data_IF_827788814640
#
_entry.id   IF_827788814640
#
_cell.length_a   1.000
_cell.length_b   1.000
_cell.length_c   1.000
_cell.angle_alpha   90.00
_cell.angle_beta   90.00
_cell.angle_gamma   90.00
#
_symmetry.space_group_name_H-M   'P 1'
#
loop_
_entity.id
_entity.type
_entity.pdbx_description
1 polymer ?
#
# COMPACT_ATOMS: atom_id res chain seq x y z
N UNK A 1 -10.06 -66.20 -42.81
CA UNK A 1 -11.32 -65.59 -42.14
C UNK A 1 -10.97 -64.79 -41.46
N UNK A 2 -11.44 -62.92 -41.38
CA UNK A 2 -11.53 -61.95 -40.99
C UNK A 2 -9.64 -61.81 -39.70
N UNK A 3 -9.14 -61.09 -40.41
CA UNK A 3 -8.97 -59.49 -40.35
C UNK A 3 -9.30 -59.24 -38.78
N UNK A 4 -8.56 -58.62 -37.90
CA UNK A 4 -8.69 -57.32 -36.92
C UNK A 4 -6.70 -57.63 -36.42
N UNK A 5 -6.39 -55.90 -36.19
CA UNK A 5 -6.63 -55.14 -36.14
C UNK A 5 -5.81 -54.03 -36.56
N UNK A 6 -5.57 -52.77 -37.10
CA UNK A 6 -4.33 -51.93 -37.65
C UNK A 6 -4.56 -50.75 -35.99
N UNK A 7 -3.72 -49.77 -36.42
CA UNK A 7 -3.30 -48.84 -36.43
C UNK A 7 -3.02 -48.01 -34.94
N UNK A 8 -1.79 -48.27 -34.28
CA UNK A 8 -1.24 -47.10 -33.34
C UNK A 8 -1.14 -45.59 -33.90
N UNK A 9 -1.93 -44.60 -33.86
CA UNK A 9 -1.93 -43.18 -34.54
C UNK A 9 -1.72 -42.46 -33.74
N UNK A 10 -1.06 -41.69 -32.84
CA UNK A 10 -0.63 -40.30 -32.86
C UNK A 10 -1.92 -39.33 -31.91
N UNK A 11 -1.15 -39.36 -30.55
CA UNK A 11 -1.85 -38.34 -29.58
C UNK A 11 -1.71 -36.88 -30.20
N UNK A 12 -2.44 -36.42 -30.29
CA UNK A 12 -3.06 -34.90 -30.94
C UNK A 12 -2.60 -34.43 -29.68
N UNK A 13 -1.89 -33.70 -29.06
CA UNK A 13 -1.20 -32.49 -28.60
C UNK A 13 -2.22 -31.31 -28.64
N UNK A 14 -3.37 -31.39 -27.62
CA UNK A 14 -4.60 -30.05 -27.37
C UNK A 14 -3.74 -28.58 -27.34
N UNK A 15 -3.11 -27.59 -28.22
CA UNK A 15 -2.74 -26.79 -27.70
C UNK A 15 -3.83 -25.71 -26.94
N UNK A 16 -4.14 -25.83 -26.02
CA UNK A 16 -4.98 -25.17 -24.94
C UNK A 16 -4.40 -23.27 -24.86
N UNK A 17 -5.36 -22.57 -25.81
CA UNK A 17 -5.33 -21.47 -26.13
C UNK A 17 -6.26 -20.61 -25.01
N UNK A 18 -5.54 -20.39 -23.93
CA UNK A 18 -5.99 -19.42 -23.33
C UNK A 18 -6.35 -18.31 -23.78
N UNK A 19 -7.21 -18.03 -24.16
CA UNK A 19 -7.89 -16.52 -24.32
C UNK A 19 -8.03 -15.99 -23.12
N UNK A 20 -6.79 -14.89 -23.14
CA UNK A 20 -7.33 -13.75 -21.76
C UNK A 20 -8.11 -13.27 -22.42
N UNK A 21 -9.63 -13.16 -21.91
CA UNK A 21 -11.00 -12.35 -21.61
C UNK A 21 -10.40 -11.29 -21.14
N UNK A 22 -9.79 -10.02 -21.61
CA UNK A 22 -9.89 -8.78 -21.36
C UNK A 22 -10.94 -8.52 -21.44
N UNK A 23 -12.29 -8.86 -19.91
CA UNK A 23 -13.24 -8.12 -19.94
C UNK A 23 -13.84 -6.62 -20.50
N UNK A 24 -14.41 -6.55 -21.36
CA UNK A 24 -15.28 -5.42 -22.57
C UNK A 24 -16.27 -5.40 -21.24
N UNK A 25 -16.78 -6.21 -20.69
CA UNK A 25 -17.82 -6.01 -19.51
C UNK A 25 -18.10 -5.01 -18.78
N UNK A 26 -17.26 -4.42 -18.24
CA UNK A 26 -16.65 -3.35 -17.17
C UNK A 26 -17.55 -1.82 -17.52
N UNK A 27 -17.27 -1.88 -18.72
CA UNK A 27 -17.66 -0.41 -19.57
C UNK A 27 -19.31 -0.46 -19.79
N UNK A 28 -19.84 -1.18 -19.99
CA UNK A 28 -21.08 -1.34 -20.29
C UNK A 28 -22.12 -1.01 -19.14
N UNK A 29 -21.32 -1.13 -17.64
CA UNK A 29 -22.34 -1.01 -16.34
C UNK A 29 -22.49 0.30 -16.02
N UNK A 30 -21.85 1.45 -17.17
CA UNK A 30 -21.87 2.75 -16.32
C UNK A 30 -22.93 3.46 -17.71
N UNK A 31 -23.85 4.20 -16.82
CA UNK A 31 -24.76 5.36 -17.79
C UNK A 31 -23.81 5.71 -18.80
N UNK A 32 -24.19 6.44 -19.86
CA UNK A 32 -23.33 6.92 -21.30
C UNK A 32 -23.90 8.09 -21.05
N UNK A 33 -23.60 9.03 -20.33
CA UNK A 33 -23.95 10.93 -20.70
C UNK A 33 -24.01 11.21 -22.13
N UNK A 34 -25.12 11.63 -21.81
CA UNK A 34 -25.56 12.04 -23.14
C UNK A 34 -24.71 13.65 -23.30
N UNK A 35 -24.20 13.41 -24.76
CA UNK A 35 -23.01 14.71 -25.03
C UNK A 35 -24.01 16.28 -25.13
N UNK A 36 -25.33 16.65 -25.21
CA UNK A 36 -26.58 17.21 -25.17
C UNK A 36 -26.21 17.73 -23.85
N UNK A 37 -26.32 17.55 -22.84
CA UNK A 37 -26.02 17.74 -21.33
C UNK A 37 -24.76 19.29 -21.10
N UNK A 38 -24.10 18.72 -21.99
CA UNK A 38 -22.87 19.89 -21.63
C UNK A 38 -22.82 21.16 -21.90
N UNK A 39 -24.02 21.59 -22.37
CA UNK A 39 -24.35 23.20 -22.40
C UNK A 39 -25.01 23.23 -20.85
N UNK A 40 -25.22 22.11 -20.54
CA UNK A 40 -26.08 22.68 -19.18
C UNK A 40 -25.05 22.44 -17.40
N UNK A 41 -24.78 21.47 -17.94
CA UNK A 41 -23.59 20.74 -16.87
C UNK A 41 -22.24 20.93 -17.42
N UNK A 42 -21.28 21.66 -16.49
CA UNK A 42 -20.14 22.05 -17.11
C UNK A 42 -18.97 20.42 -16.63
N UNK A 43 -19.35 20.47 -15.32
CA UNK A 43 -18.76 19.18 -14.25
C UNK A 43 -19.39 19.05 -13.34
N UNK A 44 -19.01 17.34 -13.60
CA UNK A 44 -19.38 16.30 -11.93
C UNK A 44 -18.61 15.00 -11.84
N UNK A 45 -18.83 14.86 -10.34
CA UNK A 45 -17.99 13.59 -10.37
C UNK A 45 -18.77 12.08 -11.13
N UNK A 46 -17.94 11.89 -11.92
CA UNK A 46 -18.16 10.82 -12.41
C UNK A 46 -16.92 9.13 -12.52
N UNK A 47 -17.46 8.12 -12.87
CA UNK A 47 -16.24 7.32 -12.60
C UNK A 47 -16.10 6.93 -11.28
N UNK A 48 -14.63 6.24 -11.41
CA UNK A 48 -14.81 5.71 -9.97
C UNK A 48 -14.06 6.75 -9.06
N UNK A 49 -14.94 6.97 -8.13
CA UNK A 49 -14.84 7.75 -6.71
C UNK A 49 -14.43 7.12 -5.05
N UNK A 50 -13.85 8.11 -4.19
CA UNK A 50 -13.84 7.63 -2.82
C UNK A 50 -15.46 7.45 -2.50
N UNK A 51 -15.38 6.57 -1.24
CA UNK A 51 -16.45 5.98 -0.54
C UNK A 51 -16.61 7.40 0.43
N UNK A 52 -15.48 8.33 0.68
CA UNK A 52 -16.18 9.14 1.38
C UNK A 52 -16.23 10.39 0.32
N UNK A 53 -16.56 10.37 -0.46
CA UNK A 53 -16.46 11.58 -1.68
C UNK A 53 -18.33 12.12 -1.75
N UNK A 54 -18.36 13.09 -1.75
CA UNK A 54 -19.59 14.20 -2.04
C UNK A 54 -19.66 14.29 -3.58
N UNK A 55 -20.89 14.07 -4.04
CA UNK A 55 -21.59 14.71 -5.27
C UNK A 55 -21.39 15.97 -5.34
N UNK A 56 -21.34 15.79 -6.38
CA UNK A 56 -21.12 17.41 -7.25
C UNK A 56 -21.55 17.36 -8.44
N UNK A 57 -21.96 18.46 -8.49
CA UNK A 57 -22.61 19.16 -9.56
C UNK A 57 -22.49 20.89 -10.23
N UNK A 58 -21.75 20.87 -11.18
CA UNK A 58 -21.89 22.24 -11.79
C UNK A 58 -22.44 22.59 -12.88
N UNK A 59 -23.38 23.88 -12.89
CA UNK A 59 -24.21 24.29 -13.61
C UNK A 59 -23.29 25.36 -14.97
N UNK A 60 -23.93 25.15 -16.09
CA UNK A 60 -23.21 26.44 -17.02
C UNK A 60 -23.51 27.64 -17.04
N UNK A 61 -24.48 28.11 -16.07
CA UNK A 61 -25.20 29.25 -15.39
C UNK A 61 -25.55 29.05 -13.81
N UNK A 62 -25.66 30.41 -13.63
CA UNK A 62 -25.97 30.31 -12.51
C UNK A 62 -27.54 30.16 -11.73
N UNK A 63 -27.82 29.61 -11.03
CA UNK A 63 -29.35 29.39 -11.20
C UNK A 63 -30.15 30.40 -10.31
N UNK A 64 -31.56 30.63 -10.91
CA UNK A 64 -32.22 31.18 -10.09
C UNK A 64 -32.67 31.03 -8.81
N UNK A 65 -32.04 30.06 -8.48
CA UNK A 65 -33.13 29.40 -7.18
C UNK A 65 -31.92 29.28 -6.25
N UNK A 66 -30.52 29.97 -6.30
CA UNK A 66 -29.83 30.03 -5.96
C UNK A 66 -30.02 31.44 -4.26
N UNK A 67 -30.01 30.93 -3.34
CA UNK A 67 -30.25 31.72 -2.02
C UNK A 67 -29.22 32.26 -2.01
N UNK A 68 -28.11 31.15 -0.66
CA UNK A 68 -27.00 31.86 -0.28
C UNK A 68 -26.27 30.59 -0.33
N UNK A 69 -24.77 30.37 0.20
CA UNK A 69 -23.67 29.43 0.35
C UNK A 69 -23.94 28.76 1.30
N UNK A 70 -23.62 27.35 1.45
CA UNK A 70 -24.06 26.73 2.26
C UNK A 70 -25.61 26.21 2.79
N UNK A 71 -26.41 26.63 1.70
CA UNK A 71 -27.91 26.86 2.36
C UNK A 71 -28.11 25.08 1.53
N UNK A 72 -29.05 24.42 2.76
CA UNK A 72 -29.64 23.26 2.17
C UNK A 72 -30.68 23.37 1.29
N UNK A 73 -30.63 22.36 0.54
CA UNK A 73 -31.50 22.40 -0.86
C UNK A 73 -32.95 21.74 0.00
N UNK A 74 -34.11 21.85 0.42
CA UNK A 74 -35.15 21.33 0.61
C UNK A 74 -36.19 20.04 -0.20
N UNK A 75 -35.50 20.60 -1.60
CA UNK A 75 -36.20 19.57 -2.57
C UNK A 75 -35.23 18.55 -3.25
N UNK A 76 -35.54 17.35 -3.13
CA UNK A 76 -34.60 16.34 -3.79
C UNK A 76 -34.28 16.45 -4.79
N UNK A 77 -33.19 17.19 -5.28
CA UNK A 77 -32.85 17.40 -6.43
C UNK A 77 -31.62 16.18 -6.57
N UNK A 78 -31.17 15.53 -6.34
CA UNK A 78 -30.73 13.73 -6.19
C UNK A 78 -31.13 12.65 -5.51
N UNK A 79 -31.33 11.94 -6.62
CA UNK A 79 -31.75 10.01 -6.22
C UNK A 79 -30.75 9.44 -6.37
N UNK A 80 -30.59 8.16 -5.77
CA UNK A 80 -29.38 7.59 -5.91
C UNK A 80 -29.96 6.25 -6.10
N UNK A 81 -29.54 5.02 -6.91
CA UNK A 81 -29.90 3.67 -6.79
C UNK A 81 -28.31 3.10 -6.82
N UNK A 82 -28.11 2.63 -5.73
CA UNK A 82 -28.97 2.21 -4.50
C UNK A 82 -29.06 3.68 -3.85
N UNK A 83 -30.21 3.86 -2.88
CA UNK A 83 -30.60 4.96 -1.91
C UNK A 83 -29.57 4.83 -1.00
N UNK A 84 -29.11 6.63 -1.08
CA UNK A 84 -28.06 7.36 -0.31
C UNK A 84 -28.64 8.37 0.97
N UNK A 85 -28.73 8.23 1.98
CA UNK A 85 -28.58 8.95 2.97
C UNK A 85 -27.62 10.37 3.02
N UNK A 86 -28.38 11.74 2.69
CA UNK A 86 -27.53 12.64 3.05
C UNK A 86 -28.21 13.74 2.43
N UNK A 87 -27.74 15.07 2.17
CA UNK A 87 -28.25 16.56 2.26
C UNK A 87 -27.32 17.32 1.39
N UNK A 88 -27.96 17.46 0.08
CA UNK A 88 -27.75 18.60 -1.24
C UNK A 88 -27.90 20.55 -0.61
N UNK A 89 -26.85 20.65 -0.62
CA UNK A 89 -26.68 22.41 -0.42
C UNK A 89 -25.52 23.09 -1.55
N UNK A 90 -26.27 24.54 -1.71
CA UNK A 90 -25.58 24.99 -2.71
C UNK A 90 -24.05 25.50 -2.13
N UNK A 91 -23.07 25.49 -2.93
CA UNK A 91 -22.09 25.64 -2.48
C UNK A 91 -21.34 26.99 -2.91
N UNK A 92 -22.14 27.27 -4.28
CA UNK A 92 -21.93 28.49 -4.99
C UNK A 92 -23.37 28.62 -6.16
N UNK A 93 -23.30 29.72 -6.31
CA UNK A 93 -24.53 30.31 -7.46
C UNK A 93 -24.55 28.60 -8.50
N UNK A 94 -23.32 28.13 -9.16
CA UNK A 94 -23.33 27.29 -9.97
C UNK A 94 -23.06 26.00 -9.40
N UNK A 95 -22.97 25.53 -8.27
CA UNK A 95 -22.35 24.42 -7.54
C UNK A 95 -23.52 23.90 -6.66
N UNK A 96 -23.83 22.86 -6.82
CA UNK A 96 -24.29 21.83 -6.18
C UNK A 96 -23.98 20.80 -5.24
N UNK A 97 -23.67 20.60 -4.17
CA UNK A 97 -23.25 19.38 -3.45
C UNK A 97 -24.21 18.28 -2.73
N UNK A 98 -23.99 17.38 -3.04
CA UNK A 98 -24.67 16.11 -2.11
C UNK A 98 -23.72 15.70 -1.11
N UNK A 99 -23.87 15.62 0.52
CA UNK A 99 -23.18 15.36 1.23
C UNK A 99 -23.58 13.77 1.66
N UNK A 100 -22.77 12.80 1.95
CA UNK A 100 -23.84 12.00 2.37
C UNK A 100 -23.37 11.24 3.92
N UNK A 101 -24.12 11.11 4.42
CA UNK A 101 -24.46 11.00 5.84
C UNK A 101 -23.57 10.27 6.54
N UNK A 102 -23.30 8.96 5.83
CA UNK A 102 -22.22 7.63 6.10
C UNK A 102 -21.19 7.70 4.90
N UNK A 103 -20.22 7.22 5.08
CA UNK A 103 -19.72 6.54 4.21
C UNK A 103 -20.11 5.74 3.40
N UNK A 104 -19.98 5.61 1.90
CA UNK A 104 -20.55 4.39 1.18
C UNK A 104 -20.23 3.47 0.67
N UNK A 105 -20.88 1.86 0.49
CA UNK A 105 -20.15 0.59 0.66
C UNK A 105 -18.91 0.91 -0.54
N UNK A 106 -18.34 -0.27 -0.49
CA UNK A 106 -17.11 -0.21 -1.39
C UNK A 106 -17.36 -1.09 -2.46
N UNK A 107 -16.88 -0.92 -3.21
CA UNK A 107 -16.97 -1.59 -5.00
C UNK A 107 -18.25 -1.17 -5.21
N UNK A 108 -18.82 -0.17 -4.84
CA UNK A 108 -20.52 -0.29 -5.26
C UNK A 108 -20.72 0.67 -6.43
N UNK A 109 -21.50 0.46 -7.50
CA UNK A 109 -21.86 0.83 -8.48
C UNK A 109 -23.44 1.87 -7.76
N UNK A 110 -23.25 3.35 -8.16
CA UNK A 110 -24.45 4.12 -7.80
C UNK A 110 -25.11 4.73 -9.42
N UNK A 111 -26.15 4.22 -9.63
CA UNK A 111 -27.03 5.67 -11.07
C UNK A 111 -27.38 6.59 -9.92
N UNK A 112 -26.87 7.59 -10.29
CA UNK A 112 -27.22 8.76 -9.87
C UNK A 112 -28.30 9.72 -10.69
N UNK A 113 -29.76 10.36 -10.48
CA UNK A 113 -30.16 11.05 -11.22
C UNK A 113 -30.42 12.16 -10.45
N UNK A 114 -30.13 13.42 -11.15
CA UNK A 114 -30.37 14.80 -11.05
C UNK A 114 -31.09 15.85 -11.77
N UNK A 115 -32.30 16.05 -10.73
CA UNK A 115 -33.10 16.98 -10.87
C UNK A 115 -32.82 18.41 -11.92
N UNK A 116 -32.56 18.45 -12.85
CA UNK A 116 -31.77 19.97 -13.62
C UNK A 116 -32.94 20.74 -13.94
N UNK A 117 -33.95 20.48 -14.14
CA UNK A 117 -34.97 21.19 -14.44
C UNK A 117 -35.67 22.13 -12.89
N UNK A 118 -35.28 21.30 -12.00
CA UNK A 118 -35.57 21.93 -10.21
C UNK A 118 -34.59 23.29 -10.49
N UNK A 119 -33.33 23.21 -11.09
CA UNK A 119 -32.61 24.07 -10.59
C UNK A 119 -32.12 25.34 -12.14
N UNK A 120 -32.72 24.77 -12.94
CA UNK A 120 -32.53 25.30 -14.55
C UNK A 120 -33.88 25.86 -15.29
N UNK A 121 -34.06 26.34 -15.86
CA UNK A 121 -35.65 26.60 -16.37
C UNK A 121 -35.26 25.99 -18.07
N UNK A 122 -35.49 24.84 -18.17
CA UNK A 122 -34.89 24.05 -19.55
C UNK A 122 -36.83 23.38 -20.28
N UNK A 123 -36.55 22.83 -21.11
CA UNK A 123 -36.82 22.37 -22.05
C UNK A 123 -37.28 20.44 -21.85
N UNK A 124 -38.51 19.74 -22.19
CA UNK A 124 -39.01 18.61 -21.32
C UNK A 124 -37.45 17.43 -21.46
N UNK A 125 -36.60 17.38 -22.17
CA UNK A 125 -35.78 16.30 -22.52
C UNK A 125 -34.70 16.64 -21.89
N UNK A 126 -34.36 17.91 -21.25
CA UNK A 126 -33.12 18.01 -20.39
C UNK A 126 -33.35 18.48 -18.56
N UNK A 127 -34.71 17.87 -18.63
CA UNK A 127 -34.94 17.98 -16.72
C UNK A 127 -34.44 16.98 -15.88
N UNK A 128 -33.93 15.96 -16.19
CA UNK A 128 -33.37 15.19 -15.27
C UNK A 128 -31.83 14.56 -16.68
N UNK A 129 -30.78 14.87 -15.37
CA UNK A 129 -29.19 14.79 -15.86
C UNK A 129 -28.74 13.16 -15.42
N UNK A 130 -28.81 11.84 -15.75
CA UNK A 130 -28.19 11.03 -15.25
C UNK A 130 -27.31 10.20 -15.07
N UNK A 131 -25.96 9.93 -14.34
CA UNK A 131 -24.89 9.44 -14.80
C UNK A 131 -24.42 8.26 -13.86
N UNK A 132 -23.68 7.39 -13.93
CA UNK A 132 -23.53 6.36 -12.47
C UNK A 132 -21.60 6.66 -12.39
N UNK A 133 -22.00 6.53 -10.98
CA UNK A 133 -20.14 6.43 -10.39
C UNK A 133 -20.32 4.81 -9.37
N UNK A 134 -18.92 4.73 -9.32
CA UNK A 134 -18.84 3.39 -8.48
C UNK A 134 -17.86 3.63 -7.41
N UNK A 135 -17.76 3.49 -6.35
CA UNK A 135 -16.55 3.34 -5.14
C UNK A 135 -15.42 2.76 -5.87
N UNK A 136 -14.15 3.32 -4.62
CA UNK A 136 -13.05 2.27 -5.13
C UNK A 136 -13.27 1.02 -4.23
N UNK A 137 -13.07 0.03 -5.09
CA UNK A 137 -12.72 -1.34 -4.47
C UNK A 137 -11.98 -1.30 -3.07
N UNK A 138 -12.15 -1.73 -1.88
CA UNK A 138 -11.41 -1.56 -0.56
C UNK A 138 -10.52 -2.54 -0.42
N UNK A 139 -9.34 -2.44 -0.38
CA UNK A 139 -8.34 -3.55 0.18
C UNK A 139 -7.46 -2.72 1.35
N UNK A 140 -7.33 -4.07 2.20
CA UNK A 140 -6.47 -3.71 2.99
C UNK A 140 -4.64 -4.70 3.42
N UNK A 141 -3.49 -3.52 3.61
CA UNK A 141 -2.52 -4.44 3.70
C UNK A 141 -1.60 -3.91 4.74
N UNK A 142 -0.99 -4.78 5.25
CA UNK A 142 -0.29 -4.35 6.20
C UNK A 142 1.73 -4.94 6.37
N UNK A 143 2.03 -3.32 6.43
CA UNK A 143 3.46 -3.57 6.57
C UNK A 143 3.75 -3.07 7.52
N UNK A 144 5.40 -3.47 7.77
CA UNK A 144 6.31 -3.25 9.66
C UNK A 144 7.24 -2.81 9.21
N UNK A 145 8.05 -2.17 9.89
CA UNK A 145 8.99 -1.74 10.32
C UNK A 145 9.98 -3.21 10.98
N UNK A 146 10.79 -3.44 10.71
CA UNK A 146 11.80 -4.49 11.42
C UNK A 146 11.74 -4.13 13.07
N UNK A 147 12.08 -5.22 13.67
CA UNK A 147 12.16 -4.87 15.49
C UNK A 147 13.53 -3.94 15.91
N UNK A 148 12.82 -3.11 16.83
CA UNK A 148 13.80 -2.25 17.56
C UNK A 148 13.90 -2.73 18.69
N UNK A 149 15.22 -2.62 19.58
CA UNK A 149 15.57 -2.70 20.71
C UNK A 149 15.04 -1.41 21.50
N UNK A 150 14.44 -1.24 22.74
CA UNK A 150 14.62 -0.23 23.24
C UNK A 150 15.66 0.79 23.62
N UNK A 151 16.56 0.42 23.95
CA UNK A 151 17.91 0.25 24.51
C UNK A 151 19.37 -0.41 23.35
N UNK A 152 19.65 0.23 22.76
CA UNK A 152 20.91 -0.13 22.11
C UNK A 152 21.49 -1.44 23.04
N UNK A 153 21.80 -0.86 24.36
CA UNK A 153 22.95 -1.64 25.09
C UNK A 153 22.34 -2.64 25.98
N UNK A 154 20.63 -2.83 25.84
CA UNK A 154 20.34 -3.82 26.24
C UNK A 154 19.25 -4.23 25.40
N UNK A 155 19.54 -5.45 24.50
CA UNK A 155 18.38 -5.82 23.63
C UNK A 155 17.07 -6.69 23.36
N UNK A 156 17.32 -7.01 25.39
CA UNK A 156 15.76 -7.77 25.77
C UNK A 156 14.57 -7.71 25.54
N UNK A 157 14.23 -5.97 25.22
CA UNK A 157 13.18 -5.65 25.67
C UNK A 157 13.24 -5.20 23.66
N UNK A 158 11.99 -5.74 22.61
CA UNK A 158 11.67 -4.56 21.65
C UNK A 158 10.62 -4.29 21.43
N UNK A 159 10.19 -3.48 20.05
CA UNK A 159 9.13 -2.91 19.58
C UNK A 159 9.38 -2.93 18.14
N UNK A 160 8.27 -3.03 17.15
CA UNK A 160 8.20 -2.70 16.23
C UNK A 160 7.03 -1.30 15.49
N UNK A 161 7.52 -1.07 14.63
CA UNK A 161 6.03 -0.28 14.17
C UNK A 161 5.66 -0.67 12.99
N UNK A 162 4.07 -0.61 12.56
CA UNK A 162 3.28 -0.95 11.39
C UNK A 162 2.30 0.38 10.74
N UNK A 163 2.18 -0.40 9.81
CA UNK A 163 1.51 0.77 8.81
C UNK A 163 0.41 -0.73 8.04
N UNK A 164 -1.06 -0.06 8.61
CA UNK A 164 -2.11 -0.68 7.81
C UNK A 164 -2.80 0.37 6.70
N UNK A 165 -2.53 -0.09 5.49
CA UNK A 165 -2.70 0.68 4.08
C UNK A 165 -3.95 0.29 3.97
N UNK A 166 -4.76 0.95 3.55
CA UNK A 166 -5.84 0.58 2.60
C UNK A 166 -6.12 1.59 1.61
N UNK A 167 -7.08 1.28 0.38
CA UNK A 167 -7.19 2.04 -0.86
C UNK A 167 -8.02 2.68 -1.07
N UNK A 168 -8.90 3.00 0.03
CA UNK A 168 -9.73 4.12 0.18
C UNK A 168 -10.13 4.30 2.01
N UNK A 169 -10.09 5.19 1.58
CA UNK A 169 -10.74 5.88 3.21
C UNK A 169 -11.51 5.01 4.20
N UNK A 170 -10.74 4.49 5.55
CA UNK A 170 -10.93 3.72 6.09
C UNK A 170 -11.26 4.15 7.64
N UNK A 171 -12.47 3.81 8.45
CA UNK A 171 -12.49 4.48 9.95
C UNK A 171 -11.82 4.38 10.55
N UNK A 172 -10.74 4.45 11.82
CA UNK A 172 -9.56 4.16 12.60
C UNK A 172 -10.43 3.05 13.65
N UNK A 173 -11.86 2.86 13.96
CA UNK A 173 -12.22 1.63 14.64
C UNK A 173 -12.44 0.63 13.95
N UNK A 174 -12.41 0.58 11.98
CA UNK A 174 -12.66 -0.56 11.91
C UNK A 174 -11.13 -0.99 11.66
N UNK A 175 -9.96 -0.22 11.15
CA UNK A 175 -8.41 -0.48 10.81
C UNK A 175 -7.80 -1.37 12.24
N UNK A 176 -8.54 -0.86 13.57
CA UNK A 176 -7.99 -1.36 14.84
C UNK A 176 -8.85 -2.57 15.50
N UNK A 177 -10.04 -3.03 14.55
CA UNK A 177 -10.57 -4.33 14.54
C UNK A 177 -10.13 -5.34 13.56
N UNK A 178 -9.64 -5.01 12.24
CA UNK A 178 -9.27 -5.70 11.03
C UNK A 178 -7.94 -6.17 11.95
N UNK A 179 -6.65 -6.20 12.24
CA UNK A 179 -5.67 -6.09 12.53
C UNK A 179 -5.68 -7.07 14.23
N UNK A 180 -5.45 -8.18 14.11
CA UNK A 180 -4.58 -9.01 15.60
C UNK A 180 -3.41 -9.79 15.27
N UNK A 181 -3.03 -9.08 16.53
CA UNK A 181 -1.20 -9.44 16.65
C UNK A 181 -1.65 -10.30 17.97
N UNK A 182 -0.65 -11.56 17.75
CA UNK A 182 -0.21 -12.61 18.75
C UNK A 182 1.32 -13.08 18.96
N UNK A 183 1.61 -13.39 20.07
CA UNK A 183 2.71 -13.98 20.62
C UNK A 183 2.38 -15.38 21.42
N UNK A 184 2.64 -16.57 21.13
CA UNK A 184 1.99 -17.62 21.86
C UNK A 184 1.22 -17.91 21.73
N UNK A 185 0.30 -17.31 20.81
CA UNK A 185 -1.44 -17.71 21.19
C UNK A 185 -2.22 -16.52 22.28
N UNK A 186 -0.87 -15.83 22.75
CA UNK A 186 -1.98 -14.36 23.82
C UNK A 186 -1.79 -13.48 22.68
N UNK A 187 -2.56 -12.46 22.64
CA UNK A 187 -3.05 -11.52 22.05
C UNK A 187 -1.95 -10.21 22.89
N UNK A 188 -1.64 -9.56 21.40
CA UNK A 188 -0.80 -8.50 22.07
C UNK A 188 -1.64 -7.10 22.00
N UNK A 189 -1.14 -6.26 22.93
CA UNK A 189 -2.17 -4.68 22.61
C UNK A 189 -0.98 -4.28 22.11
N UNK A 190 -1.80 -3.05 20.80
CA UNK A 190 -1.35 -2.28 19.83
C UNK A 190 -1.94 -0.90 20.05
N UNK A 191 -1.03 -0.43 20.32
CA UNK A 191 -1.05 1.21 20.40
C UNK A 191 -1.30 1.59 18.90
N UNK A 192 -1.92 2.81 18.76
CA UNK A 192 -2.70 3.09 17.40
C UNK A 192 -2.56 4.75 16.84
N UNK A 193 -2.31 4.78 16.17
CA UNK A 193 -2.06 6.70 15.89
C UNK A 193 -2.83 6.83 14.20
N UNK A 194 -3.80 7.07 14.27
CA UNK A 194 -4.21 7.55 12.72
C UNK A 194 -4.13 9.15 12.19
N UNK A 195 -4.03 8.86 11.27
CA UNK A 195 -3.89 10.08 10.19
C UNK A 195 -5.17 10.27 9.52
N UNK A 196 -6.05 10.94 10.16
CA UNK A 196 -7.13 11.11 9.65
C UNK A 196 -7.54 11.86 8.48
N UNK A 197 -6.56 12.04 7.51
CA UNK A 197 -6.49 12.79 6.25
C UNK A 197 -6.23 11.81 5.22
N UNK A 198 -5.53 10.37 5.73
CA UNK A 198 -4.80 9.57 5.02
C UNK A 198 -5.60 8.48 4.92
N UNK A 199 -5.11 7.01 3.84
CA UNK A 199 -5.73 5.96 4.13
C UNK A 199 -4.22 5.00 4.61
N UNK A 200 -4.01 5.70 5.73
CA UNK A 200 -2.59 4.97 6.83
C UNK A 200 -3.43 5.19 7.99
N UNK A 201 -2.83 4.02 8.56
CA UNK A 201 -3.47 3.83 10.28
C UNK A 201 -1.71 3.12 10.40
N UNK A 202 -1.12 3.94 11.67
CA UNK A 202 0.17 4.13 12.54
C UNK A 202 -0.28 2.57 13.52
N UNK A 203 0.43 1.77 13.88
CA UNK A 203 0.07 1.00 15.13
C UNK A 203 1.99 0.44 15.62
N UNK A 204 1.72 0.21 17.03
CA UNK A 204 2.99 0.00 17.65
C UNK A 204 2.85 -1.38 18.39
N UNK A 205 3.41 -2.43 18.54
CA UNK A 205 3.67 -2.80 19.52
C UNK A 205 4.72 -3.47 20.09
N UNK A 206 4.79 -3.77 21.26
CA UNK A 206 5.41 -2.76 22.28
C UNK A 206 5.88 -4.53 23.30
N UNK A 207 6.84 -4.14 24.24
CA UNK A 207 7.53 -5.12 25.20
C UNK A 207 7.83 -6.45 25.06
N UNK A 208 8.15 -6.70 23.54
CA UNK A 208 9.17 -7.94 22.84
C UNK A 208 9.64 -8.59 23.96
N UNK A 209 9.90 -9.12 24.52
CA UNK A 209 10.88 -9.95 24.91
C UNK A 209 11.37 -10.97 24.24
N UNK A 210 12.85 -10.80 23.79
CA UNK A 210 13.60 -11.60 23.21
C UNK A 210 14.70 -12.66 24.38
N UNK A 211 14.38 -14.00 23.69
CA UNK A 211 15.06 -14.81 24.72
C UNK A 211 16.44 -15.21 24.60
N UNK A 212 17.21 -15.77 25.26
CA UNK A 212 18.66 -15.57 25.36
C UNK A 212 19.21 -16.49 24.24
N UNK A 213 18.71 -17.96 23.71
CA UNK A 213 19.01 -18.79 23.12
C UNK A 213 17.66 -19.17 22.21
N UNK A 214 16.72 -18.79 22.31
CA UNK A 214 15.32 -19.30 21.13
C UNK A 214 14.58 -18.45 21.25
N UNK A 215 14.63 -18.66 19.48
CA UNK A 215 14.01 -17.24 18.72
C UNK A 215 12.59 -17.81 19.37
N UNK A 216 11.17 -16.95 18.42
CA UNK A 216 10.02 -16.89 18.70
C UNK A 216 9.48 -16.30 17.75
N UNK A 217 8.35 -15.90 17.64
CA UNK A 217 7.36 -15.31 16.63
C UNK A 217 6.61 -14.25 16.79
N UNK A 218 6.01 -13.43 16.34
CA UNK A 218 5.02 -12.44 16.37
C UNK A 218 3.84 -12.77 15.13
N UNK A 219 2.83 -13.14 15.05
CA UNK A 219 2.07 -13.37 13.74
C UNK A 219 0.66 -12.39 14.00
N UNK A 220 0.68 -11.50 12.88
CA UNK A 220 0.05 -10.70 12.70
C UNK A 220 -1.15 -11.04 11.66
N UNK A 221 -2.12 -10.84 11.88
CA UNK A 221 -3.74 -11.50 10.79
C UNK A 221 -4.61 -10.37 10.79
N UNK A 222 -4.69 -10.16 9.82
CA UNK A 222 -5.86 -9.02 9.21
C UNK A 222 -7.17 -9.72 8.19
N UNK A 223 -8.33 -9.26 8.33
CA UNK A 223 -9.46 -9.46 8.01
C UNK A 223 -10.43 -8.82 7.71
N UNK A 224 -10.31 -8.41 6.68
CA UNK A 224 -11.53 -7.45 5.93
C UNK A 224 -12.83 -8.26 6.01
N UNK A 225 -13.48 -9.30 5.68
CA UNK A 225 -14.55 -10.41 5.46
C UNK A 225 -15.70 -9.69 5.69
N UNK A 226 -15.45 -9.22 7.56
CA UNK A 226 -16.50 -8.67 8.48
C UNK A 226 -17.04 -7.43 7.88
N UNK A 227 -15.84 -6.88 7.42
CA UNK A 227 -16.60 -4.98 6.82
C UNK A 227 -16.86 -4.76 5.24
N UNK A 228 -16.93 -5.89 4.17
CA UNK A 228 -16.93 -5.48 3.33
C UNK A 228 -15.39 -5.18 2.61
N UNK A 229 -14.69 -5.81 2.87
CA UNK A 229 -13.28 -5.72 2.52
C UNK A 229 -13.10 -6.97 2.12
N UNK A 230 -12.79 -7.66 0.91
CA UNK A 230 -12.82 -9.15 0.34
C UNK A 230 -11.05 -9.25 0.54
N UNK A 231 -10.14 -9.07 1.50
CA UNK A 231 -8.84 -9.47 1.48
C UNK A 231 -8.85 -9.88 2.94
N UNK A 232 -8.15 -10.73 2.82
CA UNK A 232 -7.36 -11.13 4.29
C UNK A 232 -6.21 -11.78 4.02
N UNK A 233 -4.85 -11.47 5.20
CA UNK A 233 -4.13 -12.50 4.89
C UNK A 233 -3.16 -12.05 6.48
N UNK A 234 -2.07 -13.14 6.70
CA UNK A 234 -1.08 -13.47 7.86
C UNK A 234 0.33 -12.51 7.68
N UNK A 235 1.29 -12.60 8.73
CA UNK A 235 2.65 -12.34 8.21
C UNK A 235 3.36 -12.24 10.14
N UNK A 236 3.91 -13.58 9.59
CA UNK A 236 4.70 -14.02 11.06
C UNK A 236 6.27 -13.24 10.84
N UNK A 237 6.37 -12.02 12.05
CA UNK A 237 7.65 -11.79 12.18
C UNK A 237 8.97 -13.12 12.91
N UNK A 238 9.83 -12.85 13.17
CA UNK A 238 10.72 -13.90 13.53
C UNK A 238 11.12 -12.59 14.55
N UNK A 239 11.51 -12.93 16.11
CA UNK A 239 11.99 -12.72 16.91
C UNK A 239 13.20 -13.08 17.35
N UNK A 240 14.33 -13.01 16.78
CA UNK A 240 15.56 -13.91 17.12
C UNK A 240 15.75 -14.25 18.96
N UNK A 241 16.40 -15.12 18.69
CA UNK A 241 17.19 -14.93 19.92
C UNK A 241 18.60 -13.75 19.88
N UNK A 242 19.16 -13.68 21.35
CA UNK A 242 19.61 -12.33 21.77
C UNK A 242 21.31 -13.07 21.25
N UNK A 243 21.47 -14.04 21.03
CA UNK A 243 22.55 -15.07 20.91
C UNK A 243 22.56 -14.73 19.20
N UNK A 244 21.43 -15.02 18.33
CA UNK A 244 21.49 -14.65 17.13
C UNK A 244 21.49 -13.52 16.21
N UNK A 245 22.74 -13.27 16.23
CA UNK A 245 23.45 -11.96 15.37
C UNK A 245 23.40 -12.34 14.11
N UNK A 246 22.67 -12.10 13.11
CA UNK A 246 22.56 -11.93 11.68
C UNK A 246 22.42 -10.91 11.03
N UNK A 247 22.62 -11.35 9.55
CA UNK A 247 22.21 -10.02 8.35
C UNK A 247 21.18 -10.36 8.16
N UNK A 248 20.16 -9.04 7.91
CA UNK A 248 18.79 -9.25 7.72
C UNK A 248 18.70 -8.67 6.24
N UNK A 249 18.92 -8.01 5.89
CA UNK A 249 19.09 -7.10 4.31
C UNK A 249 20.35 -6.77 4.42
N UNK A 250 20.35 -6.89 2.75
CA UNK A 250 21.49 -5.93 1.82
C UNK A 250 20.92 -5.41 0.28
N UNK A 251 20.80 -4.21 0.63
CA UNK A 251 20.42 -3.50 -0.69
C UNK A 251 21.64 -2.02 -1.43
N UNK A 252 21.27 -2.24 -2.17
CA UNK A 252 21.84 -1.10 -2.90
C UNK A 252 21.33 0.44 -2.94
N UNK A 253 21.98 1.52 -1.90
CA UNK A 253 21.04 3.03 -2.34
C UNK A 253 21.63 3.39 -3.60
N UNK A 254 21.27 4.17 -4.36
CA UNK A 254 21.70 4.96 -5.42
C UNK A 254 21.57 6.36 -5.33
N UNK A 255 21.12 7.26 -4.37
CA UNK A 255 20.75 8.43 -3.94
C UNK A 255 20.36 8.79 -2.74
N UNK A 256 20.90 10.02 -2.24
CA UNK A 256 21.84 10.86 -2.86
C UNK A 256 23.15 10.81 -3.16
N UNK A 257 23.76 9.61 -2.03
CA UNK A 257 25.20 8.80 -2.31
C UNK A 257 24.98 7.48 -2.52
N UNK A 258 25.87 7.33 -3.44
CA UNK A 258 25.67 5.75 -3.57
C UNK A 258 26.29 4.54 -2.61
N UNK A 259 26.06 3.54 -2.04
CA UNK A 259 26.12 2.64 -0.72
C UNK A 259 25.73 1.65 -1.18
N UNK A 260 26.18 0.76 -0.34
CA UNK A 260 25.35 -1.03 0.05
C UNK A 260 24.98 -0.25 1.51
N UNK A 261 23.72 -0.30 1.74
CA UNK A 261 23.18 -0.64 3.03
C UNK A 261 23.39 -2.18 3.50
N UNK A 262 23.80 -2.76 4.76
CA UNK A 262 24.10 -3.86 5.43
C UNK A 262 23.26 -4.06 6.58
N UNK A 263 21.61 -4.48 6.71
CA UNK A 263 21.06 -4.00 8.17
C UNK A 263 21.12 -5.47 8.66
N UNK A 264 21.30 -6.01 10.55
CA UNK A 264 21.70 -6.50 11.17
C UNK A 264 20.75 -6.57 12.22
N UNK A 265 20.13 -7.37 12.47
CA UNK A 265 19.35 -8.09 13.79
C UNK A 265 19.33 -7.44 14.76
N UNK A 266 20.34 -6.64 15.29
CA UNK A 266 21.25 -6.14 16.33
C UNK A 266 21.81 -4.75 15.95
N UNK A 267 21.99 -3.64 17.11
CA UNK A 267 22.88 -2.77 16.93
C UNK A 267 24.62 -3.34 17.06
N UNK A 268 25.20 -2.69 16.19
CA UNK A 268 27.02 -2.43 15.81
C UNK A 268 28.06 -2.13 16.96
N UNK A 269 28.63 -2.79 17.22
CA UNK A 269 29.41 -2.40 18.20
C UNK A 269 30.41 -1.17 17.54
N UNK A 270 30.20 -0.20 17.86
CA UNK A 270 30.98 1.00 17.53
C UNK A 270 32.40 1.31 17.40
N UNK A 271 32.90 0.74 18.58
CA UNK A 271 34.45 0.52 18.49
C UNK A 271 35.25 -0.20 18.06
N UNK A 272 35.02 -1.41 17.59
CA UNK A 272 35.31 -1.74 16.57
C UNK A 272 35.66 -1.78 15.17
N UNK A 273 37.38 -2.75 15.01
CA UNK A 273 37.44 -2.27 13.80
C UNK A 273 36.74 -3.04 12.26
N UNK A 274 36.28 -2.51 11.50
CA UNK A 274 35.70 -3.41 10.59
C UNK A 274 36.34 -3.54 8.78
N UNK A 275 37.30 -3.18 9.16
CA UNK A 275 38.68 -3.32 8.26
C UNK A 275 38.67 -4.72 7.56
N UNK A 276 38.49 -5.28 6.92
CA UNK A 276 38.60 -7.21 6.78
C UNK A 276 37.15 -7.77 6.81
N UNK A 277 36.34 -7.32 7.42
CA UNK A 277 35.14 -8.26 7.66
C UNK A 277 34.17 -7.99 6.26
N UNK A 278 34.56 -6.75 5.67
CA UNK A 278 33.34 -6.11 4.43
C UNK A 278 34.67 -5.85 3.51
N UNK A 279 33.81 -6.82 2.11
CA UNK A 279 34.77 -6.68 0.59
C UNK A 279 33.61 -6.16 -0.12
N UNK A 280 33.88 -5.82 -1.20
CA UNK A 280 33.04 -5.50 -2.73
C UNK A 280 33.88 -5.49 -3.42
N UNK A 281 33.15 -6.54 -4.02
CA UNK A 281 33.79 -7.32 -5.47
C UNK A 281 35.60 -7.28 -5.31
N UNK A 282 36.38 -6.97 -5.91
CA UNK A 282 37.93 -7.22 -5.97
C UNK A 282 38.54 -6.08 -5.03
N UNK A 283 37.38 -4.91 -5.24
CA UNK A 283 37.80 -3.38 -4.08
C UNK A 283 38.94 -3.78 -2.80
N UNK A 284 39.79 -3.20 -2.89
CA UNK A 284 40.69 -3.07 -1.89
C UNK A 284 40.25 -2.15 -0.20
N UNK A 285 40.45 -2.67 0.99
CA UNK A 285 39.75 -1.97 2.34
C UNK A 285 39.70 -0.56 2.08
N UNK A 286 40.84 -0.05 1.41
CA UNK A 286 41.19 1.75 0.96
C UNK A 286 40.26 1.73 0.08
N UNK A 287 39.85 1.29 -0.63
CA UNK A 287 38.91 2.07 -2.33
C UNK A 287 37.50 2.53 -1.42
N UNK A 288 36.55 1.85 0.06
CA UNK A 288 35.64 2.14 0.38
C UNK A 288 35.90 3.02 1.96
N UNK A 289 34.65 3.29 2.00
CA UNK A 289 34.52 4.04 3.58
C UNK A 289 33.05 3.50 4.13
N UNK A 290 33.27 2.91 5.41
CA UNK A 290 32.41 2.08 6.57
C UNK A 290 32.02 3.27 6.76
N UNK A 291 30.64 2.80 7.17
CA UNK A 291 29.94 3.86 8.45
C UNK A 291 29.01 2.91 9.16
N UNK A 292 29.02 3.08 10.43
CA UNK A 292 28.16 2.60 11.52
C UNK A 292 26.99 3.01 12.15
N UNK A 293 25.69 2.60 11.35
CA UNK A 293 24.95 3.43 11.99
C UNK A 293 23.67 2.61 12.53
N UNK A 294 23.87 2.60 14.14
CA UNK A 294 22.67 1.36 14.84
C UNK A 294 23.36 0.13 14.46
N UNK A 295 22.21 -0.61 13.60
CA UNK A 295 22.08 -1.91 13.12
C UNK A 295 22.75 -2.20 11.67
N UNK A 296 22.95 -1.02 11.31
CA UNK A 296 23.63 -0.71 9.66
C UNK A 296 25.02 -0.30 9.49
N UNK A 297 25.56 -1.27 8.97
CA UNK A 297 26.43 -0.70 8.05
C UNK A 297 26.05 -0.41 6.65
N UNK A 298 26.84 0.89 6.66
CA UNK A 298 27.17 1.74 5.55
C UNK A 298 28.24 1.52 4.53
N UNK A 299 28.37 0.83 3.60
CA UNK A 299 29.56 0.28 2.34
C UNK A 299 29.70 1.64 1.25
N UNK A 300 30.31 2.39 1.44
CA UNK A 300 30.39 3.58 0.10
C UNK A 300 31.98 3.55 -0.16
N UNK A 301 31.70 3.08 -1.96
CA UNK A 301 32.66 2.79 -3.32
C UNK A 301 32.95 4.30 -2.75
N UNK A 302 34.47 4.59 -3.27
CA UNK A 302 35.22 6.10 -3.21
C UNK A 302 34.49 6.62 -4.44
N UNK A 303 34.46 5.43 -5.92
CA UNK A 303 34.10 5.80 -6.63
C UNK A 303 32.96 5.18 -6.93
N UNK A 304 32.13 5.37 -8.28
CA UNK A 304 30.51 4.70 -8.23
C UNK A 304 30.86 3.65 -9.06
N UNK A 305 30.41 3.40 -9.11
CA UNK A 305 30.08 1.31 -9.36
C UNK A 305 28.43 1.47 -10.53
N UNK A 306 28.76 0.29 -10.96
CA UNK A 306 27.64 -0.45 -11.90
C UNK A 306 28.02 -1.51 -12.49
N UNK A 307 26.53 -1.83 -12.70
CA UNK A 307 26.49 -3.56 -12.93
C UNK A 307 26.63 -4.05 -11.45
N UNK A 308 26.97 -5.68 -11.74
CA UNK A 308 26.69 -6.53 -10.55
C UNK A 308 27.98 -6.99 -9.85
N UNK A 309 28.28 -6.42 -8.55
CA UNK A 309 29.43 -6.62 -7.73
C UNK A 309 29.33 -7.74 -6.38
N UNK A 310 30.42 -8.89 -6.10
CA UNK A 310 29.77 -9.53 -5.00
C UNK A 310 30.57 -8.72 -3.86
N UNK A 311 29.44 -8.98 -2.53
CA UNK A 311 29.31 -8.54 -1.51
C UNK A 311 29.34 -9.94 -0.25
N UNK A 312 31.13 -9.47 0.18
CA UNK A 312 31.38 -10.64 1.21
C UNK A 312 31.59 -9.58 2.66
N UNK A 313 30.26 -10.68 3.57
CA UNK A 313 30.67 -10.26 4.72
C UNK A 313 31.17 -11.57 5.65
N UNK A 314 32.30 -10.82 6.57
CA UNK A 314 32.85 -12.27 7.09
C UNK A 314 32.04 -12.71 8.87
N UNK A 315 32.78 -13.92 9.00
CA UNK A 315 31.88 -13.92 10.46
C UNK A 315 32.71 -12.79 11.65
N UNK A 316 32.34 -13.03 12.60
CA UNK A 316 33.20 -12.22 14.00
C UNK A 316 32.52 -11.27 13.98
N UNK A 317 32.28 -10.51 13.14
CA UNK A 317 31.38 -8.93 13.70
C UNK A 317 30.92 -8.95 15.09
N UNK A 318 30.97 -7.95 15.64
CA UNK A 318 30.38 -7.92 16.61
C UNK A 318 28.86 -6.83 16.93
N UNK A 319 27.66 -7.39 17.81
CA UNK A 319 27.22 -6.19 18.22
C UNK A 319 27.29 -6.00 19.24
N UNK A 320 26.54 -4.40 19.95
CA UNK A 320 26.78 -3.82 20.71
C UNK A 320 26.57 -4.47 22.11
N UNK A 321 26.40 -5.56 22.37
CA UNK A 321 26.25 -6.71 23.64
C UNK A 321 27.08 -7.89 23.80
N UNK A 322 28.40 -7.69 22.61
CA UNK A 322 29.24 -8.67 22.32
C UNK A 322 29.31 -9.98 21.56
N UNK A 323 27.75 -10.13 20.92
CA UNK A 323 27.75 -11.35 20.45
C UNK A 323 28.43 -10.95 18.60
N UNK A 324 28.49 -12.41 17.90
CA UNK A 324 29.74 -12.21 17.35
C UNK A 324 28.37 -12.87 16.28
N UNK A 325 28.46 -12.40 14.98
CA UNK A 325 28.13 -12.95 13.54
C UNK A 325 28.87 -14.11 13.49
N UNK A 326 28.16 -15.67 12.82
CA UNK A 326 28.55 -17.01 13.34
C UNK A 326 28.56 -17.44 11.66
N UNK A 327 27.31 -16.67 10.86
CA UNK A 327 27.06 -17.19 9.50
C UNK A 327 27.83 -15.47 8.53
N UNK A 328 29.25 -16.31 7.89
CA UNK A 328 29.17 -15.48 6.25
C UNK A 328 28.30 -15.19 5.68
N UNK A 329 28.48 -13.99 4.85
CA UNK A 329 27.38 -13.93 3.59
C UNK A 329 28.06 -13.57 2.59
N UNK A 330 27.46 -13.81 1.35
CA UNK A 330 28.31 -13.79 -0.03
C UNK A 330 27.09 -13.71 -0.85
N UNK A 331 26.65 -12.32 -1.07
CA UNK A 331 25.56 -11.85 -2.34
C UNK A 331 25.97 -11.19 -3.16
N UNK A 332 25.47 -11.24 -4.38
CA UNK A 332 25.50 -10.50 -5.60
C UNK A 332 24.75 -9.21 -5.30
N UNK A 333 25.18 -7.92 -5.32
CA UNK A 333 24.78 -6.50 -5.49
C UNK A 333 24.37 -6.09 -6.62
N UNK A 334 23.51 -5.43 -7.08
CA UNK A 334 23.27 -4.73 -8.28
C UNK A 334 23.33 -3.27 -8.55
N UNK A 335 24.38 -2.93 -9.11
CA UNK A 335 24.52 -1.16 -9.37
C UNK A 335 24.09 -0.93 -11.01
N UNK A 336 23.35 -0.04 -10.42
CA UNK A 336 22.59 1.07 -11.82
C UNK A 336 23.12 1.09 -12.47
N UNK A 337 23.44 1.07 -14.04
CA UNK A 337 24.49 1.79 -15.15
C UNK A 337 23.89 3.03 -15.23
N UNK A 338 24.59 4.22 -15.30
CA UNK A 338 23.96 5.28 -15.95
C UNK A 338 25.12 5.44 -17.10
N UNK A 339 23.86 4.92 -18.13
CA UNK A 339 24.71 5.50 -19.65
C UNK A 339 24.47 6.32 -20.15
N UNK A 340 25.83 6.76 -20.69
CA UNK A 340 26.13 8.39 -20.73
C UNK A 340 24.71 9.08 -21.90
N UNK A 341 24.77 10.28 -20.77
CA UNK A 341 23.74 11.20 -21.61
C UNK A 341 24.53 11.55 -22.74
N UNK A 342 23.74 11.36 -23.65
CA UNK A 342 24.35 11.54 -25.61
C UNK A 342 24.76 13.29 -24.72
N UNK A 343 26.14 13.63 -25.34
CA UNK A 343 26.17 15.18 -25.30
C UNK A 343 25.10 15.58 -26.11
N UNK A 344 24.30 16.67 -26.14
CA UNK A 344 23.45 17.34 -27.09
C UNK A 344 25.06 18.53 -27.65
#
# INVERSE_FOLDING_TARGET
MKLFFKLLAGISLALAICHTSCNENDLSEFVKVNPAFSQYVLGFNSGVISRSSDFTIKLSEKSKKFTETDAILREQVFSFNPYIEGDAYWKDAETIVFKPAKALKSDQKFDVSFALGDVLDLSKEFQEFNYSVRTNKQAVYVTIDGLKPYDEKNLKWNSFIGTLVSTDFLEPEIAEKLLSIENQNSELEIQWTHDTFSKRHYFRVDSLVRKETESDRVILMWDGNSYGIENSDSKTIEIPALNDFKITKTEVIQQPEQHVAISFSDPIDKSQELSGFIRLGNMSTSSVRIEVNSNKILVYPKQRQSGSLQLKIEPGIKNSVGYSLIEAKNVEVQFLEVKPALKM
#
